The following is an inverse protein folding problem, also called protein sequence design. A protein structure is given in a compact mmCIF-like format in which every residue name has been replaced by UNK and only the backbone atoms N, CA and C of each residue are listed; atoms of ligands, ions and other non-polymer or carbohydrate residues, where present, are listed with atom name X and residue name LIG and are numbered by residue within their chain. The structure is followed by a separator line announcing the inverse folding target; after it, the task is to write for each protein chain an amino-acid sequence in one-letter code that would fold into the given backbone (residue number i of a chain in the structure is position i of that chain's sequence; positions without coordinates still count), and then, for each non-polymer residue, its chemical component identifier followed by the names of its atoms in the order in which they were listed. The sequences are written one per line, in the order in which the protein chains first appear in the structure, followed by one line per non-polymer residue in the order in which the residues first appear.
data_IF_394898597793
#
_entry.id   IF_394898597793
#
_cell.length_a   1.000
_cell.length_b   1.000
_cell.length_c   1.000
_cell.angle_alpha   90.00
_cell.angle_beta   90.00
_cell.angle_gamma   90.00
#
_symmetry.space_group_name_H-M   'P 1'
#
loop_
_entity.id
_entity.type
_entity.pdbx_description
1 polymer ?
#
# COMPACT_ATOMS: atom_id res chain seq x y z
N UNK A 1 19.91 2.83 -14.24
CA UNK A 1 18.78 3.00 -13.43
C UNK A 1 17.74 3.89 -14.01
N UNK A 2 16.24 3.30 -15.11
CA UNK A 2 15.27 4.34 -15.64
C UNK A 2 14.68 4.83 -14.39
N UNK A 3 14.37 6.35 -14.62
CA UNK A 3 13.39 6.98 -13.76
C UNK A 3 12.03 6.34 -13.33
N UNK A 4 11.39 5.26 -14.31
CA UNK A 4 10.45 4.48 -13.20
C UNK A 4 11.05 3.34 -12.65
N UNK A 5 11.67 2.63 -12.47
CA UNK A 5 12.68 1.69 -11.80
C UNK A 5 12.52 2.12 -10.13
N UNK A 6 13.71 3.88 -10.42
CA UNK A 6 14.10 4.31 -8.92
C UNK A 6 12.44 4.74 -8.11
N UNK A 7 11.03 4.94 -9.18
CA UNK A 7 9.87 5.09 -8.15
C UNK A 7 9.55 4.04 -7.83
N UNK A 8 9.41 2.78 -8.90
CA UNK A 8 9.19 1.68 -7.85
C UNK A 8 10.20 1.03 -6.60
N UNK A 9 10.90 1.28 -6.93
CA UNK A 9 11.79 0.60 -5.74
C UNK A 9 11.68 1.59 -4.40
N UNK A 10 11.55 3.24 -4.10
CA UNK A 10 11.44 4.01 -3.28
C UNK A 10 9.76 3.80 -2.92
N UNK A 11 8.89 3.12 -3.34
CA UNK A 11 7.67 2.92 -3.11
C UNK A 11 7.86 1.30 -2.54
N UNK A 12 8.20 0.14 -2.69
CA UNK A 12 8.80 -1.04 -2.17
C UNK A 12 9.41 -0.48 -0.88
N UNK A 13 10.50 0.40 -0.53
CA UNK A 13 11.06 0.28 0.92
C UNK A 13 9.71 1.25 1.72
N UNK A 14 9.50 2.20 1.05
CA UNK A 14 8.43 3.05 2.19
C UNK A 14 7.50 1.63 2.21
N UNK A 15 6.84 0.91 1.37
CA UNK A 15 5.86 0.08 1.99
C UNK A 15 6.34 -1.05 2.99
N UNK A 16 7.60 -1.43 3.09
CA UNK A 16 8.33 -2.27 3.92
C UNK A 16 8.13 -1.97 5.13
N UNK A 17 9.09 -0.32 5.25
CA UNK A 17 9.14 0.31 6.72
C UNK A 17 7.77 0.54 7.65
N UNK A 18 6.29 0.55 6.30
CA UNK A 18 5.51 0.43 7.26
C UNK A 18 4.55 -0.43 7.29
N UNK A 19 5.21 -2.02 7.32
CA UNK A 19 4.81 -2.74 7.54
C UNK A 19 5.87 -3.31 8.68
N UNK A 20 7.07 -2.94 8.95
CA UNK A 20 8.14 -2.96 9.92
C UNK A 20 7.62 -2.43 10.87
N UNK A 21 6.94 -1.61 11.06
CA UNK A 21 6.81 -0.37 12.06
C UNK A 21 5.57 -0.62 12.72
N UNK A 22 4.70 -1.88 12.32
CA UNK A 22 3.47 -2.11 12.74
C UNK A 22 2.54 -0.66 12.68
N UNK A 23 2.68 -0.40 11.31
CA UNK A 23 1.78 0.98 10.47
C UNK A 23 0.71 0.68 9.96
N UNK A 24 0.15 -0.69 9.35
CA UNK A 24 -0.86 -1.70 8.89
C UNK A 24 -1.30 -2.51 10.20
N UNK A 25 -2.93 -1.25 10.35
CA UNK A 25 -3.99 -1.98 10.88
C UNK A 25 -4.98 -2.57 10.56
N UNK A 26 -5.17 -4.10 10.71
CA UNK A 26 -6.51 -4.50 9.95
C UNK A 26 -7.58 -4.03 10.93
N UNK A 27 -8.90 -3.79 10.18
CA UNK A 27 -9.80 -3.34 10.29
C UNK A 27 -10.69 -4.63 10.06
N UNK A 28 -12.29 -4.65 10.16
CA UNK A 28 -13.19 -5.76 10.29
C UNK A 28 -13.36 -5.69 8.06
N UNK A 29 -14.03 -6.52 7.70
CA UNK A 29 -13.99 -6.83 5.96
C UNK A 29 -13.13 -6.09 5.42
N UNK A 30 -12.37 -6.56 5.14
CA UNK A 30 -10.63 -6.29 4.15
C UNK A 30 -10.52 -4.76 4.06
N UNK A 31 -10.65 -4.23 4.88
CA UNK A 31 -10.55 -2.99 5.64
C UNK A 31 -9.27 -2.93 6.06
N UNK A 32 -8.27 -1.55 6.18
CA UNK A 32 -7.16 -1.55 6.56
C UNK A 32 -6.96 0.18 6.56
N UNK A 33 -6.43 0.37 7.85
CA UNK A 33 -5.91 1.53 8.76
C UNK A 33 -4.36 1.98 8.31
N UNK A 34 -3.51 2.80 7.11
CA UNK A 34 -1.70 2.37 7.08
C UNK A 34 -1.90 4.05 7.56
N UNK A 35 -1.33 3.99 8.80
CA UNK A 35 -0.48 5.31 9.22
C UNK A 35 0.95 5.47 8.15
N UNK A 36 0.54 6.65 7.49
CA UNK A 36 1.55 7.05 6.90
C UNK A 36 2.36 8.27 7.04
N UNK A 37 3.08 8.41 6.21
CA UNK A 37 4.02 10.26 6.95
C UNK A 37 2.94 11.11 7.26
N UNK A 38 1.99 11.73 6.42
CA UNK A 38 1.14 12.49 5.68
C UNK A 38 -0.35 12.29 6.14
N UNK A 39 -0.33 11.13 7.74
CA UNK A 39 -1.47 10.89 7.71
C UNK A 39 -2.09 9.19 7.73
N UNK A 40 -3.17 8.85 8.01
CA UNK A 40 -3.24 7.58 8.02
C UNK A 40 -4.63 7.71 6.72
N UNK A 41 -4.01 6.72 6.04
CA UNK A 41 -5.11 6.31 4.71
C UNK A 41 -5.57 5.28 4.99
N UNK A 42 -7.02 4.45 4.39
CA UNK A 42 -7.10 3.76 4.53
C UNK A 42 -7.60 3.28 3.58
N UNK A 43 -7.07 1.43 3.38
CA UNK A 43 -6.90 0.55 2.21
C UNK A 43 -8.30 -0.41 2.04
N UNK A 44 -8.71 -0.36 1.55
CA UNK A 44 -9.95 -1.39 0.83
C UNK A 44 -9.88 -2.30 -0.33
N UNK A 45 -10.39 -3.40 0.16
CA UNK A 45 -10.80 -4.38 -0.95
C UNK A 45 -11.90 -3.74 -1.69
N UNK A 46 -11.57 -4.25 -3.15
CA UNK A 46 -12.59 -3.47 -3.91
C UNK A 46 -13.32 -5.05 -4.35
N UNK A 47 -14.49 -5.19 -4.61
CA UNK A 47 -15.68 -6.06 -5.36
C UNK A 47 -15.09 -6.78 -6.49
N UNK A 48 -13.61 -6.33 -6.62
CA UNK A 48 -12.93 -7.11 -7.87
C UNK A 48 -11.54 -8.27 -7.70
N UNK A 49 -11.44 -7.64 -5.80
CA UNK A 49 -10.41 -8.13 -5.14
C UNK A 49 -9.18 -7.67 -5.17
N UNK A 50 -9.24 -7.04 -5.68
CA UNK A 50 -8.09 -5.79 -5.56
C UNK A 50 -8.31 -5.03 -4.63
N UNK A 51 -6.86 -3.96 -3.72
CA UNK A 51 -6.99 -3.13 -2.95
C UNK A 51 -6.53 -1.85 -3.85
N UNK A 52 -7.82 -0.68 -2.91
CA UNK A 52 -7.75 0.41 -3.42
C UNK A 52 -7.58 1.24 -2.04
N UNK A 53 -6.83 2.39 -2.40
CA UNK A 53 -5.71 3.13 -1.45
C UNK A 53 -6.77 4.69 -1.20
N UNK A 54 -6.86 5.50 -0.20
CA UNK A 54 -7.58 6.66 -0.50
C UNK A 54 -6.58 7.61 -0.46
N UNK A 55 -5.12 7.47 -0.44
CA UNK A 55 -4.47 8.21 -0.49
C UNK A 55 -4.48 9.04 -1.97
N UNK A 56 -3.29 10.60 -1.91
CA UNK A 56 -3.08 11.20 -2.77
C UNK A 56 -2.56 10.56 -4.08
N UNK A 57 -1.52 9.63 -3.62
CA UNK A 57 -0.51 8.53 -4.40
C UNK A 57 -1.55 7.77 -5.32
N UNK A 58 -2.16 6.96 -4.33
CA UNK A 58 -3.28 5.75 -5.28
C UNK A 58 -3.88 6.90 -5.92
N UNK A 59 -4.60 7.51 -5.60
CA UNK A 59 -5.58 8.35 -6.90
C UNK A 59 -4.95 9.21 -7.53
N UNK A 60 -3.75 9.60 -8.05
CA UNK A 60 -3.79 10.10 -8.94
C UNK A 60 -2.71 9.04 -9.72
N UNK A 61 -2.36 7.73 -9.43
CA UNK A 61 -1.52 6.57 -9.77
C UNK A 61 -1.93 5.50 -9.94
N UNK A 62 -3.01 5.26 -9.37
CA UNK A 62 -2.99 3.63 -8.82
C UNK A 62 -2.36 3.01 -8.23
N UNK A 63 -1.23 3.21 -7.40
CA UNK A 63 -0.11 2.30 -6.52
C UNK A 63 0.61 3.59 -5.73
N UNK A 64 0.55 3.07 -4.26
CA UNK A 64 0.81 3.60 -3.63
C UNK A 64 1.82 2.85 -2.78
N UNK A 65 2.60 3.14 -1.76
CA UNK A 65 3.64 2.48 -0.52
C UNK A 65 2.48 1.58 0.44
N UNK A 66 0.89 2.36 0.59
CA UNK A 66 0.26 1.97 1.51
C UNK A 66 -0.43 0.16 0.80
N UNK A 67 -0.93 0.65 0.01
CA UNK A 67 -1.92 -0.72 -1.05
C UNK A 67 -0.88 -1.46 -1.24
N UNK A 68 0.46 -1.26 -1.26
CA UNK A 68 1.20 -2.23 -1.22
C UNK A 68 1.97 -2.66 -0.38
N UNK A 69 2.22 -2.07 1.12
CA UNK A 69 2.26 -2.56 2.57
C UNK A 69 1.32 -3.49 2.84
N UNK A 70 0.08 -3.54 2.62
CA UNK A 70 -1.24 -3.75 2.49
C UNK A 70 -1.12 -5.29 2.11
N UNK A 71 -0.90 -5.18 0.70
CA UNK A 71 -0.47 -6.69 0.16
C UNK A 71 0.70 -7.26 0.15
N UNK A 72 1.79 -7.31 0.78
CA UNK A 72 2.51 -7.85 1.55
C UNK A 72 1.91 -8.37 2.86
N UNK A 73 1.48 -7.62 3.76
CA UNK A 73 1.17 -8.47 4.85
C UNK A 73 -0.42 -9.76 4.42
N UNK A 74 -1.33 -9.22 3.52
CA UNK A 74 -2.32 -9.81 3.21
C UNK A 74 -1.72 -11.39 2.02
N UNK A 75 -0.40 -11.48 1.63
CA UNK A 75 -0.34 -12.45 0.57
C UNK A 75 -0.56 -12.23 -0.52
N UNK A 76 -0.84 -11.25 -1.16
CA UNK A 76 -2.17 -10.55 -2.47
C UNK A 76 -0.26 -9.90 -3.24
N UNK A 77 1.22 -9.79 -3.12
CA UNK A 77 1.94 -9.60 -3.26
C UNK A 77 2.35 -10.46 -4.26
N UNK A 78 1.94 -10.57 -5.94
CA UNK A 78 2.20 -11.50 -6.71
C UNK A 78 3.65 -10.43 -7.27
N UNK A 79 4.81 -11.60 -6.88
CA UNK A 79 5.97 -11.19 -7.32
C UNK A 79 6.45 -12.63 -8.47
N UNK A 80 5.36 -12.27 -9.68
CA UNK A 80 5.89 -13.27 -10.58
C UNK A 80 6.89 -12.81 -11.26
#
# INVERSE_FOLDING_TARGET
MPRREKIHYKVLEKAKRLVKNGQVEPLNNGRFNVVGDHGTYNVVETPEGDLACNCPGYRYKGSCSHSTAVKMITGRLNIR
#
